data_IF_616541261665
#
_entry.id   IF_616541261665
#
_cell.length_a   1.000
_cell.length_b   1.000
_cell.length_c   1.000
_cell.angle_alpha   90.00
_cell.angle_beta   90.00
_cell.angle_gamma   90.00
#
_symmetry.space_group_name_H-M   'P 1'
#
loop_
_entity.id
_entity.type
_entity.pdbx_description
1 polymer ?
#
# COMPACT_ATOMS: atom_id res chain seq x y z
N UNK A 1 -41.49 9.71 20.83
CA UNK A 1 -40.66 8.76 19.96
C UNK A 1 -41.40 8.68 18.44
N UNK A 2 -40.56 8.76 17.30
CA UNK A 2 -39.25 8.39 16.90
C UNK A 2 -38.86 9.33 15.79
N UNK A 3 -37.64 9.58 15.25
CA UNK A 3 -36.74 8.44 14.74
C UNK A 3 -35.59 9.53 14.10
N UNK A 4 -33.74 9.73 13.82
CA UNK A 4 -33.42 8.25 13.73
C UNK A 4 -33.16 8.40 12.18
N UNK A 5 -32.12 9.45 11.66
CA UNK A 5 -31.60 9.22 10.54
C UNK A 5 -29.89 9.48 10.77
N UNK A 6 -29.43 8.69 11.29
CA UNK A 6 -27.80 8.27 10.29
C UNK A 6 -28.00 7.91 9.25
N UNK A 7 -26.67 9.23 8.38
CA UNK A 7 -26.15 9.34 7.35
C UNK A 7 -24.94 8.33 7.45
N UNK A 8 -25.05 6.83 7.09
CA UNK A 8 -24.05 6.07 6.68
C UNK A 8 -22.96 6.22 5.86
N UNK A 9 -21.44 6.58 6.02
CA UNK A 9 -20.46 6.71 5.67
C UNK A 9 -20.48 5.26 4.71
N UNK A 10 -20.95 5.47 3.34
CA UNK A 10 -20.83 4.38 2.65
C UNK A 10 -19.71 4.88 1.09
N UNK A 11 -18.31 4.71 1.93
CA UNK A 11 -17.00 5.13 0.92
C UNK A 11 -17.42 4.24 -0.06
N UNK A 12 -17.56 3.86 -1.44
CA UNK A 12 -18.14 2.98 -2.35
C UNK A 12 -16.63 2.22 -2.45
N UNK A 13 -16.17 1.69 -1.85
CA UNK A 13 -14.85 0.54 -2.28
C UNK A 13 -14.94 -0.01 -3.67
N UNK A 14 -14.47 0.58 -4.85
CA UNK A 14 -14.45 0.27 -5.95
C UNK A 14 -13.70 -0.59 -6.16
N UNK A 15 -14.06 -1.81 -7.16
CA UNK A 15 -12.78 -3.02 -7.22
C UNK A 15 -11.60 -2.81 -7.72
N UNK A 16 -11.61 -1.38 -8.11
CA UNK A 16 -10.47 -0.97 -9.26
C UNK A 16 -9.34 -0.71 -8.31
N UNK A 17 -9.73 -0.38 -6.97
CA UNK A 17 -8.61 0.55 -5.86
C UNK A 17 -7.90 -0.46 -5.13
N UNK A 18 -9.09 -1.57 -4.99
CA UNK A 18 -8.04 -2.73 -4.24
C UNK A 18 -7.19 -3.59 -5.14
N UNK A 19 -7.14 -3.62 -6.41
CA UNK A 19 -6.74 -4.30 -7.20
C UNK A 19 -5.67 -3.95 -7.94
N UNK A 20 -5.06 -2.73 -7.62
CA UNK A 20 -4.06 -1.76 -7.71
C UNK A 20 -3.46 -1.78 -6.61
N UNK A 21 -3.73 -1.83 -5.31
CA UNK A 21 -2.95 -2.02 -3.97
C UNK A 21 -3.11 -3.57 -3.91
N UNK A 22 -3.64 -4.46 -4.18
CA UNK A 22 -3.17 -5.65 -4.60
C UNK A 22 -1.65 -5.88 -5.42
N UNK A 23 -1.63 -5.54 -6.36
CA UNK A 23 -0.52 -5.04 -7.46
C UNK A 23 0.46 -4.30 -6.80
N UNK A 24 0.63 -3.75 -6.20
CA UNK A 24 1.49 -2.76 -5.67
C UNK A 24 2.24 -3.74 -4.44
N UNK A 25 1.38 -4.11 -3.94
CA UNK A 25 1.88 -5.00 -2.63
C UNK A 25 2.75 -6.27 -2.89
N UNK A 26 2.04 -6.80 -4.40
CA UNK A 26 3.01 -7.84 -4.84
C UNK A 26 4.30 -7.34 -5.03
N UNK A 27 4.35 -6.23 -5.83
CA UNK A 27 5.71 -5.45 -6.28
C UNK A 27 6.61 -5.21 -4.81
N UNK A 28 5.73 -5.01 -4.05
CA UNK A 28 6.84 -4.41 -2.71
C UNK A 28 7.29 -5.87 -2.38
N UNK A 29 6.97 -7.29 -2.49
CA UNK A 29 6.88 -7.95 -1.89
C UNK A 29 8.63 -8.75 -2.80
N UNK A 30 8.07 -8.00 -4.01
CA UNK A 30 9.26 -8.70 -4.82
C UNK A 30 10.71 -7.83 -4.77
N UNK A 31 10.41 -6.46 -4.10
CA UNK A 31 11.77 -5.51 -4.38
C UNK A 31 12.18 -6.20 -2.73
N UNK A 32 11.77 -6.19 -2.09
CA UNK A 32 12.03 -6.26 -0.36
C UNK A 32 12.84 -7.66 -0.41
N UNK A 33 11.87 -8.90 -1.00
CA UNK A 33 12.83 -9.53 -1.33
C UNK A 33 14.32 -9.59 -2.30
N UNK A 34 14.35 -9.16 -2.83
CA UNK A 34 15.46 -8.83 -3.76
C UNK A 34 16.97 -8.28 -2.81
N UNK A 35 16.31 -7.18 -1.95
CA UNK A 35 17.01 -6.41 -1.14
C UNK A 35 16.01 -5.42 -0.26
N UNK A 36 16.53 -5.41 1.05
CA UNK A 36 15.98 -4.95 2.37
C UNK A 36 16.08 -3.39 1.86
N UNK A 37 15.08 -2.34 1.24
CA UNK A 37 15.47 -1.20 0.69
C UNK A 37 14.02 -0.36 1.90
N UNK A 38 15.05 1.03 2.02
CA UNK A 38 13.97 1.52 2.83
C UNK A 38 12.82 2.49 1.97
N UNK A 39 11.91 3.12 2.32
CA UNK A 39 10.57 3.33 0.66
C UNK A 39 11.33 4.51 -0.40
N UNK A 40 11.79 4.88 -0.43
CA UNK A 40 12.06 5.86 -1.27
C UNK A 40 12.97 4.89 -2.33
N UNK A 41 13.83 3.81 -1.59
CA UNK A 41 14.39 2.80 -2.93
C UNK A 41 13.09 2.03 -3.34
N UNK A 42 12.25 1.80 -2.54
CA UNK A 42 11.42 0.66 -2.93
C UNK A 42 10.49 1.82 -4.11
N UNK A 43 10.62 2.70 -3.99
CA UNK A 43 9.74 3.92 -4.98
C UNK A 43 10.37 3.56 -6.22
N UNK A 44 11.97 3.85 -5.88
CA UNK A 44 12.02 4.02 -8.07
C UNK A 44 12.07 2.28 -8.14
N UNK A 45 12.46 1.57 -7.24
CA UNK A 45 12.11 0.42 -7.88
C UNK A 45 10.83 -0.57 -8.43
N UNK A 46 9.86 0.40 -8.16
CA UNK A 46 8.44 0.39 -8.38
C UNK A 46 8.25 0.91 -10.21
N UNK A 47 8.80 1.77 -10.47
CA UNK A 47 9.41 2.39 -11.84
C UNK A 47 9.71 1.30 -12.62
N UNK A 48 10.43 0.14 -12.18
CA UNK A 48 10.42 -0.86 -13.11
C UNK A 48 9.43 -2.16 -13.13
N UNK A 49 8.35 -2.12 -12.33
CA UNK A 49 7.15 -2.24 -12.93
C UNK A 49 5.79 -1.52 -12.94
N UNK A 50 6.50 -0.33 -14.09
CA UNK A 50 5.61 0.29 -14.61
C UNK A 50 4.32 0.97 -13.79
N UNK A 51 5.18 1.61 -12.52
CA UNK A 51 4.32 2.62 -11.90
C UNK A 51 5.33 3.98 -12.17
N UNK A 52 5.00 4.68 -11.94
CA UNK A 52 4.93 6.09 -12.21
C UNK A 52 5.60 6.86 -10.86
N UNK A 53 7.00 6.79 -10.22
CA UNK A 53 7.33 7.29 -9.01
C UNK A 53 7.20 8.42 -8.63
N UNK A 54 7.06 9.26 -9.59
CA UNK A 54 6.52 11.03 -9.95
C UNK A 54 5.42 10.96 -9.50
N UNK A 55 4.58 10.67 -9.80
CA UNK A 55 2.97 10.54 -9.11
C UNK A 55 2.56 9.68 -8.19
N UNK A 56 3.37 8.98 -7.66
CA UNK A 56 2.75 8.27 -6.48
C UNK A 56 3.08 9.10 -4.85
N UNK A 57 2.25 9.19 -4.30
CA UNK A 57 2.40 9.70 -3.35
C UNK A 57 2.58 8.62 -2.10
N UNK A 58 3.96 8.98 -1.23
CA UNK A 58 4.87 8.02 -0.28
C UNK A 58 3.89 7.53 0.85
N UNK A 59 2.61 7.96 0.87
CA UNK A 59 1.91 7.55 1.81
C UNK A 59 0.65 6.30 1.31
N UNK A 60 0.93 6.28 -0.10
CA UNK A 60 0.21 4.88 -0.67
C UNK A 60 1.33 3.62 -0.40
N UNK A 61 2.71 3.55 -0.36
CA UNK A 61 3.76 2.82 -0.02
C UNK A 61 3.93 2.26 1.53
N UNK A 62 3.29 3.29 2.35
CA UNK A 62 3.44 3.16 3.83
C UNK A 62 2.23 2.42 3.76
N UNK A 63 1.11 3.03 3.25
CA UNK A 63 -0.27 2.22 3.70
C UNK A 63 0.07 0.91 3.09
N UNK A 64 0.58 0.26 1.88
CA UNK A 64 0.87 -1.14 1.40
C UNK A 64 1.82 -1.64 2.28
N UNK A 65 3.03 -0.85 2.88
CA UNK A 65 3.40 -1.66 3.95
C UNK A 65 2.84 -2.36 5.22
N UNK A 66 2.06 -0.90 5.62
CA UNK A 66 1.08 -1.66 7.06
C UNK A 66 0.12 -2.64 6.67
N UNK A 67 -0.03 -2.74 5.57
CA UNK A 67 -1.27 -3.51 5.13
C UNK A 67 -0.63 -4.61 5.25
N UNK A 68 0.35 -5.03 4.57
CA UNK A 68 1.81 -6.40 4.30
C UNK A 68 1.86 -6.83 5.57
N UNK A 69 2.53 -5.88 6.57
CA UNK A 69 2.64 -6.05 8.04
C UNK A 69 1.50 -7.01 8.63
N UNK A 70 0.69 -6.63 8.54
CA UNK A 70 -0.45 -6.60 9.11
C UNK A 70 -0.91 -7.69 8.62
N UNK A 71 -0.94 -8.02 7.44
CA UNK A 71 -1.21 -9.77 7.08
C UNK A 71 0.21 -10.38 7.63
N UNK A 72 1.17 -9.74 8.22
CA UNK A 72 2.30 -10.79 8.45
C UNK A 72 3.56 -11.23 7.44
N UNK A 73 3.57 -10.55 6.45
CA UNK A 73 4.44 -10.88 5.15
C UNK A 73 5.52 -9.91 5.32
N UNK A 74 5.33 -8.99 6.33
CA UNK A 74 6.62 -8.36 5.96
C UNK A 74 6.78 -7.77 7.84
N UNK A 75 8.47 -7.75 8.01
CA UNK A 75 8.38 -7.04 9.23
C UNK A 75 8.74 -6.06 8.97
N UNK A 76 8.98 -4.64 9.93
CA UNK A 76 9.67 -3.49 10.16
C UNK A 76 11.05 -4.05 10.78
N UNK A 77 12.12 -3.71 9.90
CA UNK A 77 13.74 -3.61 10.40
C UNK A 77 14.04 -1.76 10.36
N UNK A 78 13.78 -1.36 11.87
CA UNK A 78 14.66 -0.56 12.33
C UNK A 78 15.71 -0.77 12.37
N UNK A 79 16.52 -0.95 11.71
CA UNK A 79 18.46 -0.91 12.40
C UNK A 79 18.44 0.30 13.54
N UNK A 80 19.02 -0.18 14.48
CA UNK A 80 19.48 1.37 15.41
C UNK A 80 20.51 1.10 15.33
#
# INVERSE_FOLDING_TARGET
MPGGRGAGRGQGRGRGGQRKMFFLQSCLLVLLHREPGYGYSLMDGLGEFGFQPDQMDISIIYRALHNLEAEGLVSDSWDD
#
